data_IF_897694231137
#
_entry.id   IF_897694231137
#
_cell.length_a   1.000
_cell.length_b   1.000
_cell.length_c   1.000
_cell.angle_alpha   90.00
_cell.angle_beta   90.00
_cell.angle_gamma   90.00
#
_symmetry.space_group_name_H-M   'P 1'
#
loop_
_entity.id
_entity.type
_entity.pdbx_description
1 polymer ?
#
# COMPACT_ATOMS: atom_id res chain seq x y z
N UNK A 1 -1.14 -13.50 2.81
CA UNK A 1 -1.67 -13.56 1.60
C UNK A 1 -1.72 -12.87 0.76
N UNK A 2 -0.73 -11.56 1.18
CA UNK A 2 -0.21 -11.20 0.29
C UNK A 2 1.25 -11.77 -0.80
N UNK A 3 1.95 -12.36 -0.03
CA UNK A 3 2.99 -13.06 -0.76
C UNK A 3 2.35 -13.98 -1.52
N UNK A 4 1.69 -14.85 -1.17
CA UNK A 4 0.98 -15.56 -2.55
C UNK A 4 0.00 -14.99 -3.70
N UNK A 5 -0.60 -14.36 -3.06
CA UNK A 5 -1.07 -13.29 -3.87
C UNK A 5 -0.04 -12.91 -5.62
N UNK A 6 1.02 -11.73 -4.74
CA UNK A 6 1.36 -11.02 -5.66
C UNK A 6 2.81 -12.25 -6.36
N UNK A 7 2.77 -13.46 -5.51
CA UNK A 7 3.46 -14.65 -6.97
C UNK A 7 2.50 -15.41 -7.68
N UNK A 8 1.26 -15.07 -7.58
CA UNK A 8 0.31 -15.77 -8.65
C UNK A 8 0.15 -14.62 -9.87
N UNK A 9 0.64 -13.19 -8.94
CA UNK A 9 0.20 -12.30 -10.07
C UNK A 9 1.09 -12.35 -10.68
N UNK A 10 2.59 -12.09 -10.73
CA UNK A 10 3.37 -12.35 -11.65
C UNK A 10 3.56 -13.26 -12.28
N UNK A 11 3.33 -14.72 -11.97
CA UNK A 11 2.75 -16.08 -12.82
C UNK A 11 1.91 -15.60 -14.05
N UNK A 12 0.67 -14.90 -13.76
CA UNK A 12 -0.29 -14.27 -14.72
C UNK A 12 0.44 -13.49 -15.63
N UNK A 13 1.10 -12.42 -15.07
CA UNK A 13 1.46 -11.17 -16.13
C UNK A 13 2.45 -12.08 -16.77
N UNK A 14 3.52 -12.71 -16.38
CA UNK A 14 4.59 -13.53 -17.09
C UNK A 14 3.69 -14.26 -18.47
N UNK A 15 2.76 -14.96 -18.09
CA UNK A 15 2.07 -15.40 -19.06
C UNK A 15 1.42 -14.55 -20.08
N UNK A 16 0.66 -13.76 -19.63
CA UNK A 16 -0.09 -12.57 -20.77
C UNK A 16 1.20 -11.82 -21.86
N UNK A 17 2.35 -11.28 -21.03
CA UNK A 17 3.24 -10.69 -21.94
C UNK A 17 4.03 -11.79 -22.74
N UNK A 18 4.36 -13.26 -22.08
CA UNK A 18 4.79 -14.49 -23.23
C UNK A 18 3.93 -14.91 -24.74
N UNK A 19 2.45 -14.90 -23.91
CA UNK A 19 1.47 -15.97 -24.74
C UNK A 19 0.47 -14.55 -25.96
N UNK A 20 0.36 -13.66 -25.15
CA UNK A 20 -0.69 -12.89 -25.58
C UNK A 20 -0.21 -11.11 -26.00
N UNK A 21 0.99 -11.02 -26.35
CA UNK A 21 1.81 -9.71 -26.53
C UNK A 21 0.98 -8.77 -25.68
N UNK A 22 0.32 -9.05 -24.39
CA UNK A 22 0.07 -7.78 -23.74
C UNK A 22 1.53 -7.14 -22.59
N UNK A 23 1.37 -6.03 -22.68
CA UNK A 23 2.86 -5.31 -21.92
C UNK A 23 1.71 -5.59 -20.58
N UNK A 24 2.33 -5.24 -19.56
CA UNK A 24 2.18 -5.70 -18.19
C UNK A 24 2.89 -4.35 -17.47
N UNK A 25 2.14 -3.36 -16.53
CA UNK A 25 2.80 -2.72 -16.10
C UNK A 25 2.43 -2.57 -14.06
N UNK A 26 3.35 -2.73 -13.11
CA UNK A 26 2.67 -3.05 -11.93
C UNK A 26 3.35 -2.04 -11.18
N UNK A 27 2.77 -1.34 -10.57
CA UNK A 27 3.03 -0.16 -9.71
C UNK A 27 2.57 -0.21 -8.18
N UNK A 28 3.23 -0.07 -7.06
CA UNK A 28 2.42 -0.71 -5.18
C UNK A 28 3.02 0.60 -5.06
N UNK A 29 1.93 0.92 -3.69
CA UNK A 29 2.43 1.73 -2.71
C UNK A 29 1.85 1.23 -1.44
N UNK A 30 2.35 2.12 0.06
CA UNK A 30 1.61 0.98 1.18
C UNK A 30 2.15 2.02 1.92
N UNK A 31 0.91 2.14 2.82
CA UNK A 31 0.84 3.25 4.19
C UNK A 31 -0.31 2.48 5.39
N UNK A 32 0.49 3.03 6.57
CA UNK A 32 -0.58 2.62 7.52
C UNK A 32 -1.01 4.15 7.96
N UNK A 33 -2.25 3.93 8.40
CA UNK A 33 -3.15 4.74 8.95
C UNK A 33 -3.00 4.34 10.88
N UNK A 34 -2.41 5.53 10.92
CA UNK A 34 -2.21 5.02 12.71
C UNK A 34 -2.82 6.74 13.43
N UNK A 35 -3.76 6.34 14.69
CA UNK A 35 -3.90 7.44 15.28
C UNK A 35 -4.58 8.86 14.07
N UNK A 36 -5.35 8.19 13.13
CA UNK A 36 -5.89 9.07 12.03
C UNK A 36 -5.17 10.00 11.40
N UNK A 37 -3.67 9.55 10.89
CA UNK A 37 -2.38 10.40 10.51
C UNK A 37 -2.13 8.97 9.32
N UNK A 38 -1.92 9.48 8.09
CA UNK A 38 -1.68 8.86 7.12
C UNK A 38 0.26 8.94 7.17
N UNK A 39 0.72 7.52 6.78
CA UNK A 39 2.27 7.38 6.97
C UNK A 39 2.67 6.67 6.02
N UNK A 40 3.35 6.94 5.28
CA UNK A 40 4.24 6.35 4.07
C UNK A 40 4.92 5.47 4.61
N UNK A 41 4.88 3.71 4.12
CA UNK A 41 5.93 3.03 4.81
C UNK A 41 6.90 2.61 3.77
N UNK A 42 6.87 3.16 2.21
CA UNK A 42 7.82 2.97 1.27
C UNK A 42 8.99 3.91 1.49
N UNK A 43 8.46 5.04 1.92
CA UNK A 43 9.59 6.30 1.61
C UNK A 43 10.89 5.72 2.57
N UNK A 44 11.92 5.99 1.94
CA UNK A 44 13.04 5.60 2.50
C UNK A 44 13.30 7.03 3.37
N UNK A 45 14.03 6.61 4.67
CA UNK A 45 14.06 7.45 5.93
C UNK A 45 16.00 7.81 5.40
N UNK A 46 15.77 8.56 4.44
CA UNK A 46 17.68 8.56 4.02
C UNK A 46 18.31 9.41 4.49
N UNK A 47 17.36 10.89 5.46
CA UNK A 47 17.74 11.26 6.24
C UNK A 47 17.57 11.01 7.64
N UNK A 48 18.33 10.78 8.09
CA UNK A 48 18.70 10.43 9.54
C UNK A 48 18.27 11.96 10.65
N UNK A 49 16.97 12.17 10.21
CA UNK A 49 16.05 13.62 11.06
C UNK A 49 15.40 14.60 10.06
N UNK A 50 14.54 13.70 8.93
CA UNK A 50 13.49 13.80 8.81
C UNK A 50 12.43 12.91 9.42
N UNK A 51 11.58 14.14 9.86
CA UNK A 51 10.22 13.52 10.65
C UNK A 51 9.24 12.67 9.56
N UNK A 52 9.04 11.48 9.84
CA UNK A 52 7.58 11.05 8.93
C UNK A 52 6.65 11.87 8.66
N UNK A 53 6.66 12.91 7.34
CA UNK A 53 5.35 13.60 6.98
C UNK A 53 4.37 13.17 7.26
N UNK A 54 3.23 13.78 7.64
CA UNK A 54 2.11 12.77 7.82
C UNK A 54 1.11 13.55 6.05
N UNK A 55 0.83 12.06 5.20
CA UNK A 55 0.45 12.78 4.21
C UNK A 55 -1.42 12.83 4.09
N UNK A 56 -1.97 13.86 3.56
CA UNK A 56 -3.39 14.39 3.38
C UNK A 56 -3.98 13.45 2.66
N UNK A 57 -5.35 13.05 2.67
CA UNK A 57 -6.12 12.86 1.62
C UNK A 57 -6.71 13.85 1.00
N UNK A 58 -6.73 14.23 -0.33
CA UNK A 58 -7.13 15.14 -1.40
C UNK A 58 -8.34 14.30 -2.41
N UNK A 59 -9.05 15.12 -3.24
CA UNK A 59 -10.03 14.50 -3.89
C UNK A 59 -9.75 14.97 -5.52
N UNK A 60 -9.51 13.78 -6.91
CA UNK A 60 -9.65 14.12 -8.02
C UNK A 60 -10.98 14.48 -8.61
N UNK A 61 -10.92 15.25 -8.97
CA UNK A 61 -12.50 15.35 -9.52
C UNK A 61 -12.84 14.11 -10.40
N UNK A 62 -12.30 13.51 -11.15
CA UNK A 62 -12.71 12.04 -11.74
C UNK A 62 -12.14 10.90 -11.07
N UNK A 63 -10.92 10.88 -10.42
CA UNK A 63 -10.50 9.64 -9.65
C UNK A 63 -10.86 9.14 -8.43
N UNK A 64 -11.36 10.48 -7.47
CA UNK A 64 -12.09 10.63 -6.18
C UNK A 64 -11.04 10.51 -5.59
N UNK A 65 -11.02 10.04 -3.94
CA UNK A 65 -9.77 10.40 -2.65
C UNK A 65 -8.93 9.44 -3.00
N UNK A 66 -7.50 10.48 -3.02
CA UNK A 66 -6.15 9.57 -3.40
C UNK A 66 -5.41 10.51 -1.82
N UNK A 67 -4.02 9.82 -1.45
CA UNK A 67 -3.40 10.65 -0.52
C UNK A 67 -2.39 11.06 -1.47
N UNK A 68 -2.02 12.13 -1.30
CA UNK A 68 -1.04 13.02 -1.76
C UNK A 68 0.48 13.07 -1.18
N UNK A 69 1.14 12.51 -1.84
CA UNK A 69 2.54 12.67 -1.22
C UNK A 69 2.83 11.30 -1.44
N UNK A 70 2.38 9.72 -1.43
CA UNK A 70 2.42 8.97 -1.25
C UNK A 70 3.25 8.30 -2.24
N UNK A 71 4.33 7.77 -1.77
CA UNK A 71 5.41 6.76 -2.52
C UNK A 71 4.27 5.59 -3.82
N UNK A 72 4.65 6.04 -4.88
CA UNK A 72 4.54 4.90 -5.55
C UNK A 72 5.97 3.90 -6.19
N UNK A 73 5.71 2.82 -6.49
CA UNK A 73 7.16 2.23 -6.94
C UNK A 73 6.91 0.84 -8.31
N UNK A 74 7.61 1.39 -9.70
CA UNK A 74 7.11 0.19 -10.13
C UNK A 74 8.28 -1.21 -9.70
N UNK A 75 7.44 -2.36 -9.64
CA UNK A 75 7.84 -3.52 -9.79
C UNK A 75 7.84 -4.75 -10.60
N UNK A 76 9.00 -5.28 -10.80
CA UNK A 76 9.31 -6.39 -12.65
C UNK A 76 8.92 -7.57 -11.61
N UNK A 77 9.34 -7.85 -10.33
CA UNK A 77 8.57 -9.13 -10.03
C UNK A 77 8.33 -9.45 -8.70
N UNK A 78 8.12 -10.66 -8.42
CA UNK A 78 7.66 -10.86 -6.54
C UNK A 78 8.95 -10.89 -5.74
N UNK A 79 10.05 -10.76 -6.37
CA UNK A 79 10.89 -11.07 -5.32
C UNK A 79 11.09 -8.92 -4.61
N UNK A 80 10.95 -8.31 -5.95
CA UNK A 80 10.65 -6.57 -5.95
C UNK A 80 9.95 -6.67 -4.86
N UNK A 81 8.56 -7.19 -4.94
CA UNK A 81 7.34 -6.85 -3.80
C UNK A 81 7.93 -7.86 -2.35
N UNK A 82 8.14 -8.76 -2.47
CA UNK A 82 8.71 -9.04 -1.52
C UNK A 82 9.68 -8.41 -0.58
N UNK A 83 10.68 -7.09 -1.04
CA UNK A 83 11.84 -6.40 -0.65
C UNK A 83 10.94 -5.18 -0.01
N UNK A 84 9.77 -4.53 -0.95
CA UNK A 84 9.10 -3.65 -0.60
C UNK A 84 7.97 -4.11 0.77
N UNK A 85 7.68 -5.17 0.61
CA UNK A 85 6.64 -5.73 1.64
C UNK A 85 7.74 -6.14 3.27
N UNK A 86 8.59 -6.02 2.99
CA UNK A 86 9.21 -5.82 3.93
C UNK A 86 10.28 -4.85 4.78
N UNK A 87 10.35 -4.11 4.19
CA UNK A 87 10.70 -2.78 4.02
C UNK A 87 9.79 -1.78 4.62
N UNK A 88 8.23 -2.20 4.31
CA UNK A 88 7.26 -1.36 4.95
C UNK A 88 6.72 -2.26 6.12
N UNK A 89 6.83 -3.16 6.30
CA UNK A 89 6.37 -3.62 7.76
C UNK A 89 7.79 -3.08 8.15
N UNK A 90 9.01 -3.17 8.41
CA UNK A 90 10.11 -2.32 9.00
C UNK A 90 9.84 -1.40 9.55
N UNK A 91 9.36 -0.49 8.03
CA UNK A 91 9.15 0.75 8.76
C UNK A 91 7.53 1.21 9.77
N UNK A 92 6.76 -0.02 9.29
CA UNK A 92 5.83 -0.01 10.28
C UNK A 92 6.28 -0.48 11.58
N UNK A 93 6.96 -1.03 12.27
CA UNK A 93 7.94 -1.40 13.34
C UNK A 93 8.47 -0.91 14.16
N UNK A 94 9.15 -0.13 13.51
CA UNK A 94 10.01 1.11 13.94
C UNK A 94 9.39 2.46 14.21
N UNK A 95 8.03 3.10 13.88
CA UNK A 95 7.34 4.11 14.24
C UNK A 95 6.67 3.78 15.42
N UNK A 96 7.03 2.78 15.93
CA UNK A 96 6.91 2.40 17.38
C UNK A 96 7.71 2.90 18.58
N UNK A 97 8.44 3.92 18.84
CA UNK A 97 8.70 4.80 19.97
C UNK A 97 7.96 4.17 20.87
N UNK A 98 8.52 3.69 21.87
CA UNK A 98 8.43 2.82 22.91
C UNK A 98 7.51 1.41 23.24
N UNK A 99 8.57 0.89 23.62
CA UNK A 99 8.00 -0.77 24.31
C UNK A 99 6.39 -1.77 23.68
N UNK A 100 5.82 -1.25 22.54
CA UNK A 100 4.16 -1.68 22.37
C UNK A 100 4.30 -2.04 20.41
N UNK A 101 3.94 -3.58 20.63
CA UNK A 101 3.56 -3.83 19.08
C UNK A 101 2.44 -3.11 18.47
N UNK A 102 3.01 -1.90 17.71
CA UNK A 102 2.15 -1.53 17.17
C UNK A 102 1.86 -1.33 16.02
N UNK A 103 2.25 -2.86 15.36
CA UNK A 103 1.28 -3.24 14.11
C UNK A 103 0.03 -4.32 14.47
N UNK A 104 -0.23 -4.31 15.83
CA UNK A 104 -1.60 -4.56 16.20
C UNK A 104 -2.56 -3.14 16.03
N UNK A 105 -2.22 -2.01 16.63
CA UNK A 105 -2.98 -0.53 16.46
C UNK A 105 -2.70 0.48 15.41
N UNK A 106 -2.26 -0.39 13.78
CA UNK A 106 -2.66 1.02 12.53
C UNK A 106 -3.16 -0.16 11.56
N UNK A 107 -3.87 0.24 10.92
CA UNK A 107 -4.22 0.17 9.57
C UNK A 107 -3.21 -0.13 8.68
N UNK A 108 -3.31 -1.14 8.13
CA UNK A 108 -2.04 -0.82 6.44
C UNK A 108 -2.96 -1.19 5.00
N UNK A 109 -2.16 -0.80 4.59
CA UNK A 109 -3.40 -0.70 3.29
C UNK A 109 -1.72 -0.71 1.63
N UNK A 110 -1.99 -1.68 1.23
CA UNK A 110 -0.74 -2.39 0.61
C UNK A 110 -1.91 -1.95 -1.00
N UNK A 111 -1.57 -1.09 -1.98
CA UNK A 111 -2.15 -0.92 -3.20
C UNK A 111 -1.53 -1.74 -3.85
N UNK A 112 -1.92 -2.22 -5.24
CA UNK A 112 -1.21 -2.60 -6.47
C UNK A 112 -2.22 -2.09 -7.78
N UNK A 113 -1.49 -1.64 -8.29
CA UNK A 113 -1.86 -0.57 -9.49
C UNK A 113 -1.53 -1.58 -10.92
N UNK A 114 -2.23 -2.39 -11.49
CA UNK A 114 -1.78 -3.48 -12.39
C UNK A 114 -2.34 -2.59 -13.88
N UNK A 115 -2.05 -2.10 -14.76
CA UNK A 115 -2.04 -1.39 -15.80
C UNK A 115 -1.91 -3.03 -17.27
N UNK A 116 -2.71 -2.97 -18.14
CA UNK A 116 -2.54 -3.72 -19.01
C UNK A 116 -2.81 -3.19 -20.26
N UNK A 117 -1.85 -3.46 -20.90
CA UNK A 117 -2.09 -2.52 -22.31
C UNK A 117 -2.00 -3.85 -23.71
N UNK A 118 -2.56 -3.72 -24.33
CA UNK A 118 -2.24 -4.69 -25.63
C UNK A 118 -2.53 -3.96 -26.86
N UNK A 119 -1.80 -3.63 -27.63
CA UNK A 119 -1.47 -3.26 -28.79
C UNK A 119 -1.94 -4.31 -30.33
N UNK A 120 -3.26 -3.23 -30.87
CA UNK A 120 -3.67 -4.02 -31.93
C UNK A 120 -3.59 -3.39 -33.76
N UNK A 121 -3.74 -4.25 -34.38
CA UNK A 121 -3.23 -3.39 -35.77
C UNK A 121 -4.55 -3.61 -36.01
N UNK A 122 -5.50 -2.12 -36.09
CA UNK A 122 -6.58 -2.04 -37.34
C UNK A 122 -6.59 -0.83 -38.63
N UNK A 123 -7.02 -1.80 -39.71
CA UNK A 123 -6.86 -1.30 -40.89
C UNK A 123 -5.19 -0.44 -41.05
N UNK A 124 -4.38 -1.19 -40.88
CA UNK A 124 -2.38 -0.67 -41.20
C UNK A 124 -2.29 0.35 -39.99
N UNK A 125 -3.13 0.71 -38.86
CA UNK A 125 -2.97 1.57 -38.21
C UNK A 125 -2.52 0.70 -36.21
N UNK A 126 -1.69 0.78 -35.43
CA UNK A 126 -1.65 0.48 -34.22
C UNK A 126 -2.34 1.68 -33.42
N UNK A 127 -3.01 0.72 -32.56
CA UNK A 127 -3.96 0.76 -31.27
C UNK A 127 -3.58 0.47 -30.02
N UNK A 128 -3.27 0.97 -29.18
CA UNK A 128 -3.29 0.80 -27.68
C UNK A 128 -4.67 0.35 -27.11
N UNK A 129 -4.66 -0.37 -26.72
CA UNK A 129 -5.98 -0.49 -25.56
C UNK A 129 -5.34 -0.78 -23.72
N UNK A 130 -5.83 -0.37 -23.22
CA UNK A 130 -4.94 -0.37 -21.74
C UNK A 130 -6.03 -0.37 -20.77
N UNK A 131 -6.27 -1.49 -19.86
CA UNK A 131 -7.13 -1.22 -18.70
C UNK A 131 -6.09 -1.57 -17.22
N UNK A 132 -6.43 -0.24 -16.74
CA UNK A 132 -5.90 -0.19 -15.17
C UNK A 132 -6.86 -0.69 -14.21
N UNK A 133 -6.14 -1.73 -12.84
CA UNK A 133 -7.20 -2.48 -11.85
C UNK A 133 -5.99 -1.88 -11.03
N UNK A 134 -7.00 -1.38 -9.82
CA UNK A 134 -6.52 -0.95 -8.55
C UNK A 134 -7.05 -1.86 -7.25
N UNK A 135 -5.63 -2.68 -6.80
CA UNK A 135 -5.98 -4.08 -5.97
C UNK A 135 -5.47 -3.22 -4.65
N UNK A 136 -6.35 -3.23 -3.27
CA UNK A 136 -6.31 -2.88 -2.52
C UNK A 136 -5.72 -3.77 -1.61
N UNK A 137 -5.44 -4.23 -0.49
CA UNK A 137 -4.94 -5.12 0.04
C UNK A 137 -4.83 -4.97 1.85
N UNK A 138 -5.84 -4.94 2.18
CA UNK A 138 -5.90 -4.13 3.70
C UNK A 138 -5.93 -4.54 5.20
N UNK A 139 -4.80 -4.83 5.69
CA UNK A 139 -4.91 -5.21 7.26
C UNK A 139 -5.70 -4.34 8.23
N UNK A 140 -6.72 -4.67 8.64
CA UNK A 140 -7.33 -3.81 9.92
C UNK A 140 -6.63 -4.21 10.84
N UNK A 141 -6.11 -3.21 11.40
CA UNK A 141 -5.89 -3.37 13.13
C UNK A 141 -6.84 -4.32 14.09
N UNK A 142 -6.42 -4.66 15.55
CA UNK A 142 -6.73 -5.14 16.02
C UNK A 142 -8.30 -4.57 16.48
N UNK A 143 -9.52 -5.47 16.58
CA UNK A 143 -10.43 -4.62 18.02
C UNK A 143 -10.12 -5.50 19.00
N UNK A 144 -9.46 -4.07 20.23
CA UNK A 144 -9.31 -4.29 21.13
C UNK A 144 -10.25 -3.74 21.87
N UNK A 145 -11.59 -4.69 22.63
CA UNK A 145 -12.40 -3.85 23.55
C UNK A 145 -11.62 -2.96 24.86
N UNK A 146 -11.85 -1.81 24.81
CA UNK A 146 -11.55 -1.30 26.40
C UNK A 146 -12.26 -1.62 27.60
N UNK A 147 -11.80 -3.17 27.86
CA UNK A 147 -12.67 -3.31 28.87
C UNK A 147 -11.29 -3.15 30.08
N UNK A 148 -11.44 -2.21 30.85
CA UNK A 148 -10.48 -2.28 32.28
C UNK A 148 -9.20 -2.19 32.32
N UNK A 149 -8.49 -1.39 31.33
CA UNK A 149 -7.23 -0.84 31.25
C UNK A 149 -7.25 1.05 31.91
N UNK A 150 -6.41 0.58 32.95
CA UNK A 150 -6.16 2.13 33.88
C UNK A 150 -5.43 2.71 32.95
N UNK A 151 -5.54 3.13 31.62
CA UNK A 151 -4.66 4.00 30.56
C UNK A 151 -5.22 5.24 30.15
N UNK A 152 -4.66 6.37 31.11
CA UNK A 152 -4.86 7.77 30.97
C UNK A 152 -4.70 8.38 29.57
N UNK A 153 -5.31 9.14 29.12
CA UNK A 153 -5.13 10.12 28.11
C UNK A 153 -4.83 9.78 26.68
N UNK A 154 -3.63 9.84 26.26
CA UNK A 154 -3.56 9.55 24.61
C UNK A 154 -3.93 7.74 24.56
N UNK A 155 -3.27 7.06 25.25
CA UNK A 155 -3.71 5.59 25.44
C UNK A 155 -5.19 5.46 24.84
N UNK A 156 -6.04 5.92 25.42
CA UNK A 156 -7.66 5.84 25.18
C UNK A 156 -8.23 6.70 24.37
N UNK A 157 -7.03 7.44 23.39
CA UNK A 157 -7.49 8.46 22.28
C UNK A 157 -7.19 6.93 21.40
N UNK A 158 -5.58 6.94 21.55
CA UNK A 158 -5.54 5.82 20.28
C UNK A 158 -6.52 4.45 20.42
N UNK A 159 -6.95 4.16 21.18
CA UNK A 159 -7.47 3.20 21.27
C UNK A 159 -9.20 3.24 20.96
N UNK A 160 -9.70 4.78 20.98
CA UNK A 160 -10.69 4.91 20.47
C UNK A 160 -11.08 5.29 19.11
N UNK A 161 -9.53 5.72 18.50
CA UNK A 161 -9.60 5.89 17.18
C UNK A 161 -9.27 4.49 16.35
N UNK A 162 -8.65 3.58 17.00
CA UNK A 162 -8.62 2.36 16.54
C UNK A 162 -9.51 1.55 16.07
N UNK A 163 -10.43 2.24 16.56
CA UNK A 163 -12.40 1.33 16.67
C UNK A 163 -13.08 2.08 15.78
N UNK A 164 -12.89 3.89 15.71
CA UNK A 164 -13.59 4.50 15.02
C UNK A 164 -13.37 4.25 13.19
N UNK A 165 -12.19 3.97 12.81
CA UNK A 165 -11.75 3.68 11.18
C UNK A 165 -12.86 2.28 10.81
#
# INVERSE_FOLDING_TARGET
IVPRFCEELFKRAENLTSKKKVKVNVEISFFEIYNEKIHDLLASIKDKGAKKTVLKVREHPVLGPYVEGLSTYVVNSFDDVEGWITLGNKNRATAATGMNDKSSRSHSVFTIVLTQTKTENIDGQEHDHSVNSKINLVDLAGSERQSLANTSGERLREGANINKS
#
